data_IF_729679319043
#
_entry.id   IF_729679319043
#
_cell.length_a   1.000
_cell.length_b   1.000
_cell.length_c   1.000
_cell.angle_alpha   90.00
_cell.angle_beta   90.00
_cell.angle_gamma   90.00
#
_symmetry.space_group_name_H-M   'P 1'
#
loop_
_entity.id
_entity.type
_entity.pdbx_description
1 polymer ?
#
# COMPACT_ATOMS: atom_id res chain seq x y z
N UNK A 1 23.93 -5.89 74.35
CA UNK A 1 23.87 -6.64 73.06
C UNK A 1 22.78 -5.92 72.65
N UNK A 2 23.66 -5.69 71.27
CA UNK A 2 22.85 -4.79 69.90
C UNK A 2 22.94 -5.66 68.83
N UNK A 3 21.45 -6.08 68.59
CA UNK A 3 21.04 -7.27 67.48
C UNK A 3 20.84 -6.32 66.22
N UNK A 4 22.15 -6.38 65.57
CA UNK A 4 21.79 -6.26 64.24
C UNK A 4 21.12 -6.79 62.75
N UNK A 5 20.06 -6.68 62.72
CA UNK A 5 19.01 -7.50 61.77
C UNK A 5 19.49 -7.17 60.33
N UNK A 6 19.94 -8.34 59.83
CA UNK A 6 20.46 -7.96 58.43
C UNK A 6 19.49 -8.35 57.68
N UNK A 7 18.47 -7.28 56.79
CA UNK A 7 17.28 -7.64 55.85
C UNK A 7 18.02 -7.79 54.67
N UNK A 8 18.42 -8.96 54.07
CA UNK A 8 18.32 -9.84 52.50
C UNK A 8 17.83 -9.26 51.89
N UNK A 9 17.83 -8.57 51.30
CA UNK A 9 17.08 -7.63 50.14
C UNK A 9 16.91 -8.73 48.84
N UNK A 10 15.96 -10.15 48.73
CA UNK A 10 16.32 -11.02 47.19
C UNK A 10 15.57 -9.92 46.14
N UNK A 11 16.57 -9.42 45.23
CA UNK A 11 16.25 -8.99 44.26
C UNK A 11 16.23 -10.19 43.11
N UNK A 12 14.24 -10.68 43.10
CA UNK A 12 14.03 -11.29 42.50
C UNK A 12 14.26 -10.62 40.58
N UNK A 13 15.21 -11.02 40.34
CA UNK A 13 15.28 -10.44 38.49
C UNK A 13 14.26 -11.47 37.49
N UNK A 14 13.36 -11.56 37.60
CA UNK A 14 12.21 -11.17 36.72
C UNK A 14 12.49 -11.58 35.35
N UNK A 15 13.27 -12.66 34.78
CA UNK A 15 13.72 -12.79 32.85
C UNK A 15 12.29 -12.90 32.68
N UNK A 16 12.59 -12.07 32.14
CA UNK A 16 11.03 -11.58 31.05
C UNK A 16 11.10 -12.86 29.91
N UNK A 17 10.25 -13.74 29.89
CA UNK A 17 10.47 -14.52 29.13
C UNK A 17 10.12 -14.07 27.80
N UNK A 18 10.98 -14.27 26.54
CA UNK A 18 10.54 -13.42 25.38
C UNK A 18 9.78 -14.57 24.80
N UNK A 19 8.32 -14.11 24.63
CA UNK A 19 7.83 -15.09 23.57
C UNK A 19 7.31 -14.35 22.55
N UNK A 20 7.47 -14.86 21.41
CA UNK A 20 7.08 -14.01 19.86
C UNK A 20 5.93 -14.77 19.72
N UNK A 21 4.85 -14.16 18.68
CA UNK A 21 3.89 -14.91 17.84
C UNK A 21 4.03 -13.98 16.83
N UNK A 22 3.69 -14.83 15.90
CA UNK A 22 3.13 -14.62 14.45
C UNK A 22 2.07 -15.53 13.75
N UNK A 23 2.07 -14.26 12.57
CA UNK A 23 0.43 -14.74 11.91
C UNK A 23 0.64 -14.20 10.83
N UNK A 24 -0.02 -15.32 9.93
CA UNK A 24 0.03 -14.36 8.53
C UNK A 24 -1.91 -13.95 8.04
N UNK A 25 -2.14 -13.05 8.03
CA UNK A 25 -3.03 -12.20 7.60
C UNK A 25 -3.53 -12.64 6.73
N UNK A 26 -4.53 -12.61 6.11
CA UNK A 26 -5.73 -12.66 4.92
C UNK A 26 -5.58 -11.20 4.12
N UNK A 27 -4.99 -10.89 2.97
CA UNK A 27 -5.01 -10.18 1.66
C UNK A 27 -6.77 -9.31 1.89
N UNK A 28 -6.95 -8.71 1.38
CA UNK A 28 -7.98 -7.87 1.00
C UNK A 28 -9.01 -8.81 0.03
N UNK A 29 -8.19 -9.74 -0.55
CA UNK A 29 -9.24 -10.67 -1.68
C UNK A 29 -9.55 -12.10 -0.87
N UNK A 30 -8.56 -11.90 0.38
CA UNK A 30 -8.88 -13.40 1.09
C UNK A 30 -7.45 -14.07 0.60
N UNK A 31 -6.96 -13.70 -0.46
CA UNK A 31 -5.73 -14.74 -0.58
C UNK A 31 -4.37 -14.67 1.07
N UNK A 32 -3.35 -14.89 0.99
CA UNK A 32 -2.47 -15.08 2.00
C UNK A 32 -1.03 -14.90 1.42
N UNK A 33 0.17 -14.31 1.96
CA UNK A 33 1.40 -14.51 1.68
C UNK A 33 1.66 -16.06 2.55
N UNK A 34 2.87 -16.32 2.62
CA UNK A 34 4.00 -17.24 3.28
C UNK A 34 4.81 -16.77 3.81
N UNK A 35 5.14 -17.22 4.73
CA UNK A 35 6.44 -17.01 6.06
C UNK A 35 6.62 -18.08 6.44
N UNK A 36 8.47 -18.32 6.73
CA UNK A 36 8.57 -19.68 6.99
C UNK A 36 9.30 -18.89 8.41
N UNK A 37 9.04 -19.64 9.59
CA UNK A 37 9.54 -19.16 10.84
C UNK A 37 9.96 -20.26 11.58
N UNK A 38 11.61 -19.82 12.04
CA UNK A 38 12.40 -21.03 12.53
C UNK A 38 13.41 -20.75 13.81
N UNK A 39 13.42 -21.84 14.13
CA UNK A 39 14.68 -21.16 15.80
C UNK A 39 15.85 -21.50 15.12
N UNK A 40 16.35 -22.02 14.10
CA UNK A 40 17.68 -22.85 13.99
C UNK A 40 17.37 -23.81 14.16
N UNK A 41 16.44 -24.51 14.70
CA UNK A 41 16.41 -26.69 14.24
C UNK A 41 15.01 -26.64 14.35
N UNK A 42 14.13 -26.26 14.34
CA UNK A 42 12.87 -26.54 13.51
C UNK A 42 12.16 -24.89 12.70
N UNK A 43 11.55 -25.55 11.74
CA UNK A 43 10.85 -24.46 10.85
C UNK A 43 9.38 -24.82 10.99
N UNK A 44 8.78 -23.70 10.85
CA UNK A 44 7.26 -23.89 10.60
C UNK A 44 6.46 -22.83 9.35
N UNK A 45 6.10 -23.74 8.19
CA UNK A 45 5.63 -22.94 7.11
C UNK A 45 4.08 -22.13 7.68
N UNK A 46 4.10 -21.06 7.59
CA UNK A 46 2.49 -20.73 7.66
C UNK A 46 2.09 -19.78 6.26
N UNK A 47 1.04 -20.35 5.40
CA UNK A 47 0.81 -20.24 4.02
C UNK A 47 -0.48 -19.75 4.08
N UNK A 48 -1.73 -19.78 5.31
CA UNK A 48 -3.03 -19.58 5.05
C UNK A 48 -2.95 -18.87 5.82
N UNK A 49 -4.37 -18.36 5.52
CA UNK A 49 -4.98 -17.14 6.35
C UNK A 49 -5.12 -17.95 7.95
N UNK A 50 -4.49 -16.55 9.07
CA UNK A 50 -4.56 -17.13 9.90
C UNK A 50 -3.55 -18.34 10.89
N UNK A 51 -2.79 -18.58 9.67
CA UNK A 51 -2.19 -19.49 10.44
C UNK A 51 -1.02 -18.78 11.30
N UNK A 52 -0.47 -19.49 11.80
CA UNK A 52 0.20 -18.74 13.52
C UNK A 52 1.36 -19.85 13.58
N UNK A 53 2.26 -19.35 14.73
CA UNK A 53 3.27 -20.22 15.35
C UNK A 53 3.46 -19.13 16.40
N UNK A 54 3.58 -19.59 17.83
CA UNK A 54 4.02 -19.25 18.93
C UNK A 54 5.81 -19.59 19.29
N UNK A 55 6.96 -18.30 19.89
CA UNK A 55 8.06 -19.05 19.88
C UNK A 55 7.80 -19.10 21.86
N UNK A 56 8.58 -19.94 22.10
CA UNK A 56 8.12 -19.99 23.69
C UNK A 56 9.87 -20.95 23.90
N UNK A 57 10.73 -19.94 24.64
CA UNK A 57 11.80 -20.68 25.08
C UNK A 57 13.28 -21.20 24.30
N UNK A 58 12.47 -19.99 22.83
CA UNK A 58 13.46 -20.57 22.17
C UNK A 58 12.97 -21.83 20.66
N UNK A 59 12.08 -22.49 21.48
CA UNK A 59 11.19 -23.37 20.48
C UNK A 59 10.17 -22.94 19.76
N UNK A 60 9.72 -22.99 18.45
CA UNK A 60 9.00 -22.44 17.68
C UNK A 60 7.57 -23.63 17.62
N UNK A 61 6.51 -23.62 17.10
CA UNK A 61 5.38 -24.77 17.38
C UNK A 61 4.39 -23.49 16.39
N UNK A 62 4.10 -24.96 15.52
CA UNK A 62 2.61 -24.37 14.48
C UNK A 62 1.31 -24.14 15.69
N UNK A 63 0.48 -23.10 15.55
CA UNK A 63 -0.72 -22.88 16.39
C UNK A 63 -1.63 -22.21 14.81
N UNK A 64 -3.17 -21.92 15.31
CA UNK A 64 -3.85 -21.25 14.44
C UNK A 64 -4.70 -20.01 15.25
N UNK A 65 -4.67 -19.39 14.35
CA UNK A 65 -5.33 -17.85 15.03
C UNK A 65 -6.96 -17.25 14.42
N UNK A 66 -7.26 -16.63 14.55
CA UNK A 66 -8.66 -16.16 13.66
C UNK A 66 -8.75 -14.38 14.37
N UNK A 67 -9.21 -13.77 13.59
CA UNK A 67 -9.68 -12.56 13.62
C UNK A 67 -10.23 -11.65 15.01
N UNK A 68 -10.53 -12.33 16.26
CA UNK A 68 -10.67 -12.02 17.34
C UNK A 68 -9.43 -12.04 18.15
N UNK A 69 -8.85 -13.06 17.61
CA UNK A 69 -7.48 -13.20 18.93
C UNK A 69 -6.28 -12.42 18.14
N UNK A 70 -5.87 -12.22 16.86
CA UNK A 70 -5.23 -11.00 16.11
C UNK A 70 -5.97 -10.00 16.42
N UNK A 71 -6.77 -9.48 16.31
CA UNK A 71 -7.22 -8.17 17.31
C UNK A 71 -7.00 -7.87 18.68
N UNK A 72 -7.42 -8.40 19.49
CA UNK A 72 -6.58 -8.93 20.52
C UNK A 72 -5.51 -8.41 21.08
N UNK A 73 -4.48 -9.19 20.47
CA UNK A 73 -2.88 -9.06 20.09
C UNK A 73 -2.27 -8.21 19.52
N UNK A 74 -2.66 -7.92 18.09
CA UNK A 74 -2.14 -6.98 17.07
C UNK A 74 -3.03 -5.77 17.24
N UNK A 75 -4.17 -5.18 17.80
CA UNK A 75 -4.97 -4.51 17.21
C UNK A 75 -4.97 -3.05 17.67
N UNK A 76 -4.02 -2.51 18.60
CA UNK A 76 -3.34 -1.21 18.76
C UNK A 76 -2.36 -1.49 17.48
N UNK A 77 -1.29 -2.24 17.14
CA UNK A 77 -0.28 -2.28 15.96
C UNK A 77 -1.14 -2.09 14.97
N UNK A 78 -1.93 -2.63 14.56
CA UNK A 78 -2.99 -3.00 13.05
C UNK A 78 -3.65 -1.38 13.31
N UNK A 79 -4.12 -0.57 14.09
CA UNK A 79 -4.84 0.70 14.35
C UNK A 79 -3.78 1.38 13.73
N UNK A 80 -2.70 1.58 14.07
CA UNK A 80 -1.24 2.38 13.97
C UNK A 80 -0.97 2.33 12.62
N UNK A 81 -1.32 1.14 11.79
CA UNK A 81 -1.36 0.89 10.23
C UNK A 81 -1.23 2.32 9.35
N UNK A 82 -0.59 2.80 8.67
CA UNK A 82 -1.04 3.67 7.49
C UNK A 82 -1.93 3.46 6.73
N UNK A 83 -2.40 3.90 6.35
CA UNK A 83 -3.67 3.99 4.83
C UNK A 83 -2.82 3.52 4.00
N UNK A 84 -3.06 2.14 3.20
CA UNK A 84 -2.27 1.96 2.35
C UNK A 84 -2.52 2.45 0.76
N UNK A 85 -1.54 2.63 -0.03
CA UNK A 85 -1.40 3.31 -1.05
C UNK A 85 -2.55 3.12 -2.74
N UNK A 86 -3.41 3.83 -2.79
CA UNK A 86 -4.84 3.95 -2.90
C UNK A 86 -4.23 4.29 -4.63
N UNK A 87 -4.89 3.27 -5.68
CA UNK A 87 -4.54 3.41 -7.25
C UNK A 87 -5.96 4.21 -7.86
N UNK A 88 -6.26 5.23 -9.31
CA UNK A 88 -7.05 5.36 -9.81
C UNK A 88 -7.17 5.52 -10.84
N UNK A 89 -7.74 5.09 -11.66
CA UNK A 89 -7.72 5.04 -13.38
C UNK A 89 -8.26 6.68 -14.29
N UNK A 90 -7.97 7.18 -14.59
CA UNK A 90 -8.72 8.49 -15.36
C UNK A 90 -8.46 7.86 -16.60
N UNK A 91 -9.34 7.96 -17.81
CA UNK A 91 -9.56 8.01 -19.24
C UNK A 91 -9.86 9.37 -19.42
N UNK A 92 -9.39 9.58 -21.05
CA UNK A 92 -9.17 10.60 -21.65
C UNK A 92 -9.82 10.44 -23.45
N UNK A 93 -10.73 11.45 -23.90
CA UNK A 93 -11.04 11.39 -25.39
C UNK A 93 -9.57 11.31 -25.96
N UNK A 94 -9.61 10.78 -27.23
CA UNK A 94 -8.43 10.87 -28.08
C UNK A 94 -8.18 12.58 -28.47
N UNK A 95 -6.53 12.53 -28.42
CA UNK A 95 -5.70 13.62 -28.55
C UNK A 95 -6.58 14.48 -28.04
N UNK A 96 -7.04 14.42 -26.75
CA UNK A 96 -7.54 16.09 -26.01
C UNK A 96 -6.82 15.34 -24.75
N UNK A 97 -7.19 16.78 -23.65
CA UNK A 97 -6.76 16.36 -21.94
C UNK A 97 -8.11 16.42 -21.71
N UNK A 98 -9.50 15.95 -21.93
CA UNK A 98 -10.61 15.92 -22.10
C UNK A 98 -10.97 14.48 -21.30
N UNK A 99 -11.01 14.56 -19.93
CA UNK A 99 -11.87 13.11 -18.93
C UNK A 99 -13.06 12.80 -20.14
N UNK A 100 -13.36 11.31 -19.66
CA UNK A 100 -14.48 10.88 -19.73
C UNK A 100 -15.62 11.33 -18.75
N UNK A 101 -16.80 11.03 -18.92
CA UNK A 101 -17.77 10.83 -17.68
C UNK A 101 -17.60 10.32 -16.79
N UNK A 102 -17.10 8.94 -17.01
CA UNK A 102 -17.03 7.96 -15.85
C UNK A 102 -15.29 8.07 -15.09
N UNK A 103 -14.62 9.05 -15.85
CA UNK A 103 -13.48 9.49 -15.50
C UNK A 103 -13.99 10.98 -14.70
N UNK A 104 -14.96 11.45 -14.73
CA UNK A 104 -15.17 12.88 -14.03
C UNK A 104 -15.34 11.78 -12.31
N UNK A 105 -16.27 11.06 -12.36
CA UNK A 105 -16.89 10.55 -11.02
C UNK A 105 -15.44 9.69 -11.19
N UNK A 106 -14.77 9.32 -11.29
CA UNK A 106 -13.68 8.56 -10.72
C UNK A 106 -12.84 9.22 -10.08
N UNK A 107 -12.48 10.70 -11.12
CA UNK A 107 -11.73 11.63 -10.07
C UNK A 107 -12.39 12.14 -9.13
N UNK A 108 -13.33 12.33 -8.74
CA UNK A 108 -14.14 12.54 -7.45
C UNK A 108 -13.42 11.53 -5.78
N UNK A 109 -13.70 10.49 -6.23
CA UNK A 109 -12.73 9.49 -5.09
C UNK A 109 -11.39 9.56 -4.64
N UNK A 110 -10.49 10.14 -5.38
CA UNK A 110 -9.19 10.45 -5.18
C UNK A 110 -9.40 11.47 -4.49
N UNK A 111 -10.36 13.04 -4.37
CA UNK A 111 -10.82 13.48 -2.93
C UNK A 111 -10.89 13.09 -2.15
N UNK A 112 -11.84 11.66 -1.95
CA UNK A 112 -12.29 11.40 -0.57
C UNK A 112 -11.32 10.39 -0.51
N UNK A 113 -10.52 9.82 -0.80
CA UNK A 113 -9.23 9.32 -0.26
C UNK A 113 -8.34 10.05 0.51
N UNK A 114 -8.31 11.43 -0.63
CA UNK A 114 -7.42 12.20 0.28
C UNK A 114 -7.47 12.84 1.95
N UNK A 115 -9.07 13.19 1.94
CA UNK A 115 -9.62 13.49 3.13
C UNK A 115 -9.19 12.71 4.17
N UNK A 116 -8.81 11.46 3.49
CA UNK A 116 -8.81 10.27 5.10
C UNK A 116 -7.46 10.37 5.09
N UNK A 117 -6.33 10.96 4.90
CA UNK A 117 -5.39 11.17 5.14
C UNK A 117 -4.96 12.11 5.51
N UNK A 118 -3.98 12.27 6.96
CA UNK A 118 -3.63 13.36 8.07
C UNK A 118 -2.05 13.88 6.72
N UNK A 119 -1.50 12.87 5.94
CA UNK A 119 -0.31 13.66 5.49
C UNK A 119 -0.45 12.82 4.15
N UNK A 120 -0.50 13.21 2.77
CA UNK A 120 -1.05 12.29 1.85
C UNK A 120 0.31 12.87 1.00
N UNK A 121 0.97 12.34 -0.51
CA UNK A 121 1.75 12.45 -1.47
C UNK A 121 0.77 11.65 -2.88
N UNK A 122 1.06 12.64 -3.60
CA UNK A 122 0.13 12.05 -4.98
C UNK A 122 0.94 11.96 -6.19
N UNK A 123 1.37 10.87 -6.87
CA UNK A 123 2.04 10.59 -8.05
C UNK A 123 0.82 10.71 -9.22
N UNK A 124 1.49 11.22 -10.10
CA UNK A 124 0.06 11.28 -11.41
C UNK A 124 1.04 11.10 -12.64
N UNK A 125 0.75 10.13 -13.39
CA UNK A 125 1.50 9.60 -14.30
C UNK A 125 0.35 9.02 -15.57
N UNK A 126 1.04 10.34 -16.87
CA UNK A 126 0.09 9.75 -18.40
C UNK A 126 0.31 8.88 -18.86
N UNK A 127 -0.51 8.46 -20.05
CA UNK A 127 0.08 7.37 -20.81
C UNK A 127 -0.92 7.63 -22.14
N UNK A 128 -0.21 7.19 -23.48
CA UNK A 128 -0.67 7.06 -24.84
C UNK A 128 -1.26 6.07 -25.20
N UNK A 129 -2.10 5.70 -26.04
CA UNK A 129 -2.05 4.59 -27.03
C UNK A 129 -0.93 4.66 -28.11
N UNK A 130 -0.72 3.66 -28.93
CA UNK A 130 0.47 3.43 -29.77
C UNK A 130 0.19 4.44 -31.14
N UNK A 131 -0.69 5.24 -31.18
CA UNK A 131 -0.87 5.80 -32.45
C UNK A 131 -0.14 7.14 -32.22
N UNK A 132 0.41 7.71 -33.30
CA UNK A 132 1.13 8.88 -33.53
C UNK A 132 2.69 8.79 -33.38
N UNK A 133 3.78 9.82 -33.22
CA UNK A 133 5.01 9.61 -32.78
C UNK A 133 5.17 9.07 -31.61
N UNK A 134 6.44 8.89 -31.01
CA UNK A 134 6.78 8.57 -29.63
C UNK A 134 7.22 10.31 -28.73
N UNK A 135 7.85 10.83 -29.66
CA UNK A 135 8.05 11.98 -29.62
C UNK A 135 6.35 13.00 -29.09
N UNK A 136 5.16 12.88 -30.03
CA UNK A 136 4.32 13.33 -29.79
C UNK A 136 3.46 12.44 -28.57
N UNK A 137 3.54 11.19 -28.29
CA UNK A 137 2.89 10.72 -27.22
C UNK A 137 3.36 11.13 -25.84
N UNK A 138 4.63 11.33 -26.13
CA UNK A 138 5.35 11.59 -24.86
C UNK A 138 5.30 12.91 -24.07
N UNK A 139 4.97 14.04 -25.63
CA UNK A 139 4.86 15.32 -24.93
C UNK A 139 3.23 15.11 -24.27
N UNK A 140 1.85 14.49 -25.34
CA UNK A 140 0.18 14.42 -24.62
C UNK A 140 0.11 13.84 -23.20
N UNK A 141 0.99 12.95 -23.24
CA UNK A 141 0.94 12.01 -21.41
C UNK A 141 1.31 12.82 -20.71
N UNK A 142 2.55 13.52 -21.01
CA UNK A 142 2.56 14.91 -20.16
C UNK A 142 1.93 15.62 -19.65
N UNK A 143 1.44 16.62 -20.59
CA UNK A 143 -0.11 17.43 -20.42
C UNK A 143 -0.79 17.09 -20.28
N UNK A 144 -1.44 15.38 -20.46
CA UNK A 144 -2.51 15.52 -19.39
C UNK A 144 -2.31 14.93 -17.72
N UNK A 145 -1.23 14.44 -17.70
CA UNK A 145 -0.79 14.50 -16.14
C UNK A 145 -0.86 15.95 -15.39
N UNK A 146 -0.16 16.86 -16.50
CA UNK A 146 -0.15 18.52 -15.62
C UNK A 146 -1.85 18.39 -15.57
N UNK A 147 -2.66 18.40 -16.48
CA UNK A 147 -3.86 18.84 -16.50
C UNK A 147 -4.70 18.34 -15.39
N UNK A 148 -4.39 17.03 -15.25
CA UNK A 148 -4.95 16.13 -14.30
C UNK A 148 -4.24 17.02 -12.36
N UNK A 149 -2.88 17.41 -12.66
CA UNK A 149 -2.18 18.10 -11.43
C UNK A 149 -2.88 19.66 -11.12
N UNK A 150 -2.87 20.35 -11.95
CA UNK A 150 -3.73 21.49 -12.08
C UNK A 150 -5.28 21.52 -11.59
N UNK A 151 -5.48 20.87 -11.80
CA UNK A 151 -7.00 20.20 -11.36
C UNK A 151 -7.46 20.36 -9.97
N UNK A 152 -6.00 19.28 -9.22
CA UNK A 152 -5.92 18.41 -8.14
C UNK A 152 -5.58 19.79 -7.31
N UNK A 153 -4.56 20.73 -7.09
CA UNK A 153 -4.13 22.31 -7.27
C UNK A 153 -5.86 22.47 -6.89
N UNK A 154 -6.08 23.57 -8.10
CA UNK A 154 -7.25 24.46 -7.84
C UNK A 154 -8.54 24.10 -7.11
N UNK A 155 -8.43 22.19 -6.55
CA UNK A 155 -9.05 21.76 -5.95
C UNK A 155 -9.25 21.65 -4.30
N UNK A 156 -8.08 21.92 -4.31
CA UNK A 156 -7.51 22.63 -2.76
C UNK A 156 -6.60 21.97 -2.53
N UNK A 157 -5.42 20.90 -3.63
CA UNK A 157 -4.58 20.28 -2.63
C UNK A 157 -3.00 21.19 -2.84
N UNK A 158 -2.10 20.95 -2.43
CA UNK A 158 -0.65 21.48 -2.62
C UNK A 158 -0.35 20.91 -3.60
N UNK A 159 0.37 22.04 -3.92
CA UNK A 159 1.38 21.71 -5.61
C UNK A 159 2.28 20.41 -5.11
N UNK A 160 3.12 20.68 -3.99
CA UNK A 160 4.35 20.58 -3.54
C UNK A 160 4.72 18.98 -3.13
N UNK A 161 2.86 18.53 -3.11
CA UNK A 161 2.69 16.93 -2.60
C UNK A 161 1.91 16.31 -3.83
N UNK A 162 2.45 16.91 -4.92
CA UNK A 162 1.87 16.34 -6.67
C UNK A 162 2.98 16.14 -7.08
N UNK A 163 3.92 14.66 -7.65
CA UNK A 163 4.37 14.80 -8.58
C UNK A 163 3.84 14.51 -9.89
N UNK A 164 4.64 14.67 -10.96
CA UNK A 164 4.01 14.40 -12.41
C UNK A 164 5.05 13.91 -13.42
N UNK A 165 4.37 12.87 -14.09
CA UNK A 165 5.28 12.59 -15.04
C UNK A 165 4.57 11.78 -16.56
N UNK A 166 4.88 12.06 -17.63
CA UNK A 166 4.40 11.52 -18.93
C UNK A 166 5.37 10.20 -19.10
N UNK A 167 4.51 8.89 -19.75
CA UNK A 167 5.28 8.29 -20.20
C UNK A 167 5.28 7.48 -21.63
N UNK A 168 4.23 8.22 -22.56
CA UNK A 168 3.88 8.35 -23.66
C UNK A 168 3.02 6.97 -23.85
N UNK A 169 3.68 5.98 -24.49
CA UNK A 169 3.35 4.91 -25.12
C UNK A 169 3.53 3.75 -24.38
N UNK A 170 4.77 4.14 -23.56
CA UNK A 170 5.24 2.86 -22.38
C UNK A 170 4.27 2.48 -21.36
N UNK A 171 4.30 1.34 -21.21
CA UNK A 171 3.93 0.73 -19.88
C UNK A 171 2.02 0.60 -20.58
N UNK A 172 1.90 0.14 -21.52
CA UNK A 172 0.53 0.06 -21.93
C UNK A 172 -0.30 -1.06 -21.44
N UNK A 173 -1.46 -0.60 -20.73
CA UNK A 173 -2.50 -1.34 -19.93
C UNK A 173 -2.20 -2.46 -21.01
N UNK A 174 -2.71 -2.69 -22.07
CA UNK A 174 -3.40 -3.32 -22.86
C UNK A 174 -2.02 -3.67 -24.01
N UNK A 175 -1.52 -4.29 -24.27
CA UNK A 175 -0.96 -4.68 -25.10
C UNK A 175 -1.06 -4.62 -26.28
N UNK A 176 -0.36 -3.39 -26.87
CA UNK A 176 -1.03 -3.31 -28.19
C UNK A 176 0.09 -3.06 -29.17
N UNK A 177 -0.12 -3.44 -30.61
CA UNK A 177 0.89 -3.24 -32.16
C UNK A 177 1.14 -1.96 -31.99
N UNK A 178 1.89 -1.44 -32.89
CA UNK A 178 2.44 -0.25 -33.09
C UNK A 178 1.09 0.50 -34.06
N UNK A 179 1.09 2.11 -33.72
CA UNK A 179 -0.03 2.82 -34.69
C UNK A 179 -1.45 2.23 -34.67
N UNK A 180 -1.89 1.45 -33.40
CA UNK A 180 -3.14 1.06 -32.96
C UNK A 180 -3.78 1.84 -31.80
N UNK A 181 -4.77 2.66 -32.45
CA UNK A 181 -5.62 2.92 -31.19
C UNK A 181 -6.17 2.57 -29.91
N UNK A 182 -5.87 2.29 -28.88
CA UNK A 182 -6.35 1.55 -27.64
C UNK A 182 -7.10 2.61 -27.03
N UNK A 183 -8.28 2.73 -26.23
CA UNK A 183 -8.71 3.85 -25.63
C UNK A 183 -8.44 3.23 -24.35
N UNK A 184 -8.07 2.38 -23.35
CA UNK A 184 -7.72 1.86 -22.12
C UNK A 184 -5.97 2.22 -22.10
N UNK A 185 -5.79 2.47 -23.31
CA UNK A 185 -4.05 3.02 -22.92
C UNK A 185 -3.91 4.84 -22.64
N UNK A 186 -4.80 5.21 -23.29
CA UNK A 186 -5.50 6.27 -22.90
C UNK A 186 -5.27 6.91 -21.72
N UNK A 187 -4.59 6.92 -20.69
CA UNK A 187 -5.11 7.36 -19.07
C UNK A 187 -4.22 8.18 -18.33
N UNK A 188 -4.67 8.63 -17.38
CA UNK A 188 -3.74 9.09 -16.58
C UNK A 188 -4.14 7.97 -15.21
N UNK A 189 -3.24 7.53 -14.43
CA UNK A 189 -2.53 6.73 -13.26
C UNK A 189 -2.65 7.91 -12.12
N UNK A 190 -2.92 7.99 -11.39
CA UNK A 190 -2.85 8.35 -9.60
C UNK A 190 -3.14 7.47 -8.77
N UNK A 191 -1.66 7.65 -8.06
CA UNK A 191 -0.82 7.04 -6.56
C UNK A 191 -1.35 7.98 -5.43
N UNK A 192 -1.88 7.56 -4.75
CA UNK A 192 -2.58 8.52 -3.47
C UNK A 192 -1.60 8.01 -1.88
N UNK A 193 -0.48 7.72 -1.37
CA UNK A 193 0.17 7.46 -0.45
C UNK A 193 -0.02 8.36 0.59
#
# INVERSE_FOLDING_TARGET
>A
MRRYLLLILIFAAGCAQRQAYFVVLPNADGSSGAITVSDGQNSVLLDKPYAASEEKRGTVTATTSDSQQVQQIFGSALAAQPILPSHFRLYFFRDTETLTPESVVEYKKVFEDIKRRSVYQVEVIGYTDTLGTQQHNQELSLKRADAIRDRLVHDGLSATSISVAGRGELDSAVPTAAQVSEPRNRRVEITVR
#
